data_IF_140413359627
#
_entry.id   IF_140413359627
#
_cell.length_a   1.000
_cell.length_b   1.000
_cell.length_c   1.000
_cell.angle_alpha   90.00
_cell.angle_beta   90.00
_cell.angle_gamma   90.00
#
_symmetry.space_group_name_H-M   'P 1'
#
loop_
_entity.id
_entity.type
_entity.pdbx_description
1 polymer ?
#
# COMPACT_ATOMS: atom_id res chain seq x y z
N UNK A 1 78.48 24.58 49.71
CA UNK A 1 77.97 24.31 47.99
C UNK A 1 76.84 23.68 48.45
N UNK A 2 75.56 24.42 48.03
CA UNK A 2 74.72 24.42 47.41
C UNK A 2 74.22 24.39 45.77
N UNK A 3 73.55 23.21 45.37
CA UNK A 3 73.22 22.70 44.24
C UNK A 3 72.04 23.56 44.23
N UNK A 4 71.74 24.06 43.06
CA UNK A 4 70.06 24.54 42.76
C UNK A 4 69.64 23.79 41.63
N UNK A 5 68.60 23.06 41.72
CA UNK A 5 67.67 22.34 41.05
C UNK A 5 66.95 23.47 39.37
N UNK A 6 67.19 23.15 38.31
CA UNK A 6 66.56 24.28 36.98
C UNK A 6 64.72 23.69 37.34
N UNK A 7 63.79 24.27 37.63
CA UNK A 7 63.03 24.58 37.43
C UNK A 7 62.30 24.17 35.83
N UNK A 8 62.04 22.90 35.52
CA UNK A 8 61.34 22.59 34.04
C UNK A 8 60.15 23.33 34.11
N UNK A 9 59.89 24.66 33.08
CA UNK A 9 58.51 25.03 32.95
C UNK A 9 57.84 23.81 31.65
N UNK A 10 56.95 23.57 31.96
CA UNK A 10 55.63 22.87 31.19
C UNK A 10 54.76 23.81 30.87
N UNK A 11 54.79 24.48 29.57
CA UNK A 11 53.61 25.05 29.36
C UNK A 11 52.90 24.81 28.24
N UNK A 12 53.28 23.57 27.69
CA UNK A 12 52.68 23.55 26.30
C UNK A 12 52.07 21.96 26.51
N UNK A 13 51.69 21.07 27.45
CA UNK A 13 50.47 20.18 28.16
C UNK A 13 49.09 21.16 28.11
N UNK A 14 48.85 22.21 28.48
CA UNK A 14 47.77 22.61 28.49
C UNK A 14 47.00 23.22 27.06
N UNK A 15 48.12 24.00 26.44
CA UNK A 15 47.61 24.51 25.23
C UNK A 15 47.32 23.18 24.64
N UNK A 16 47.82 22.07 24.33
CA UNK A 16 47.51 20.48 23.69
C UNK A 16 46.31 20.40 23.96
N UNK A 17 46.24 20.19 25.49
CA UNK A 17 45.00 19.22 26.35
C UNK A 17 43.87 20.08 25.73
N UNK A 18 43.85 21.58 25.36
CA UNK A 18 42.54 22.68 24.94
C UNK A 18 42.68 22.55 23.49
N UNK A 19 43.23 22.09 22.91
CA UNK A 19 43.44 22.31 21.31
C UNK A 19 42.28 20.99 21.26
N UNK A 20 42.89 19.48 21.67
CA UNK A 20 42.33 18.26 21.44
C UNK A 20 41.23 18.21 21.92
N UNK A 21 40.41 18.91 23.10
CA UNK A 21 39.27 19.06 23.57
C UNK A 21 38.28 19.90 22.85
N UNK A 22 38.84 20.97 22.14
CA UNK A 22 38.35 21.53 21.10
C UNK A 22 38.12 20.52 19.65
N UNK A 23 38.92 19.99 19.05
CA UNK A 23 38.80 19.29 18.15
C UNK A 23 37.62 18.41 18.18
N UNK A 24 37.46 17.41 19.66
CA UNK A 24 36.98 16.76 20.13
C UNK A 24 35.32 16.93 20.07
N UNK A 25 35.10 18.19 20.75
CA UNK A 25 34.20 18.56 20.42
C UNK A 25 33.44 19.29 19.11
N UNK A 26 34.55 19.44 18.06
CA UNK A 26 33.73 19.46 17.06
C UNK A 26 33.71 18.43 16.41
N UNK A 27 34.08 17.69 16.57
CA UNK A 27 33.74 16.18 15.93
C UNK A 27 32.64 15.57 16.59
N UNK A 28 32.00 15.60 17.49
CA UNK A 28 30.56 16.04 18.24
C UNK A 28 29.62 16.69 18.01
N UNK A 29 29.56 17.95 17.51
CA UNK A 29 29.05 18.38 16.82
C UNK A 29 28.66 18.18 15.57
N UNK A 30 29.28 17.41 14.81
CA UNK A 30 29.39 16.80 13.49
C UNK A 30 28.48 15.41 13.25
N UNK A 31 28.04 15.19 14.37
CA UNK A 31 27.00 14.04 14.55
C UNK A 31 25.71 14.05 14.44
N UNK A 32 25.44 15.46 14.74
CA UNK A 32 24.25 16.16 14.66
C UNK A 32 23.66 16.60 13.69
N UNK A 33 24.12 16.48 11.82
CA UNK A 33 23.35 17.01 11.00
C UNK A 33 22.30 15.57 10.94
N UNK A 34 21.60 15.69 10.80
CA UNK A 34 20.69 14.89 10.62
C UNK A 34 20.35 14.99 9.03
N UNK A 35 20.94 13.71 9.19
CA UNK A 35 21.17 13.35 7.26
C UNK A 35 19.72 13.29 7.09
N UNK A 36 19.26 14.09 5.90
CA UNK A 36 17.86 14.02 5.56
C UNK A 36 17.61 12.57 4.95
N UNK A 37 16.76 11.54 5.63
CA UNK A 37 16.28 10.29 5.27
C UNK A 37 15.06 10.72 4.44
N UNK A 38 15.92 10.67 2.74
CA UNK A 38 15.05 10.42 1.97
C UNK A 38 15.28 8.94 1.39
N UNK A 39 14.63 8.38 2.56
CA UNK A 39 14.20 6.79 2.52
C UNK A 39 12.76 7.08 2.97
N UNK A 40 12.20 8.29 2.10
CA UNK A 40 10.90 7.83 1.61
C UNK A 40 10.92 7.08 0.10
N UNK A 41 11.15 5.73 0.04
CA UNK A 41 10.87 4.98 -0.71
C UNK A 41 9.41 5.70 -1.53
N UNK A 42 9.68 6.34 -2.34
CA UNK A 42 8.66 7.42 -3.16
C UNK A 42 8.42 6.27 -4.28
N UNK A 43 7.21 5.37 -3.20
CA UNK A 43 5.95 4.60 -3.73
C UNK A 43 5.52 5.05 -4.92
N UNK A 44 5.64 5.67 -5.76
CA UNK A 44 4.65 6.15 -7.17
C UNK A 44 5.67 7.17 -7.92
N UNK A 45 5.09 7.73 -8.80
CA UNK A 45 5.62 8.36 -9.92
C UNK A 45 4.76 10.18 -9.75
N UNK A 46 6.07 11.01 -9.79
CA UNK A 46 5.86 12.06 -8.99
C UNK A 46 4.43 12.83 -9.76
N UNK A 47 3.71 13.72 -9.02
CA UNK A 47 2.72 14.11 -9.71
C UNK A 47 2.62 15.44 -9.54
N UNK A 48 2.33 16.53 -11.08
CA UNK A 48 1.65 17.65 -10.49
C UNK A 48 0.34 18.54 -10.06
N UNK A 49 0.31 18.53 -9.01
CA UNK A 49 -0.75 19.26 -8.41
C UNK A 49 -1.54 20.13 -9.15
N UNK A 50 -0.77 20.80 -10.35
CA UNK A 50 -1.62 22.22 -10.88
C UNK A 50 -1.92 21.58 -12.66
N UNK A 51 -1.92 19.98 -12.96
CA UNK A 51 -2.01 19.60 -14.17
C UNK A 51 -2.95 18.58 -13.68
N UNK A 52 -3.74 17.97 -14.68
CA UNK A 52 -4.70 16.87 -15.33
C UNK A 52 -3.97 15.92 -14.77
N UNK A 53 -4.49 14.90 -14.06
CA UNK A 53 -3.78 13.56 -12.75
C UNK A 53 -4.36 12.44 -13.93
N UNK A 54 -3.33 12.28 -14.49
CA UNK A 54 -4.18 10.71 -15.89
C UNK A 54 -3.98 9.62 -14.79
N UNK A 55 -5.34 9.18 -14.56
CA UNK A 55 -5.87 7.41 -13.45
C UNK A 55 -6.28 6.89 -14.78
N UNK A 56 -5.54 5.44 -14.56
CA UNK A 56 -6.15 4.15 -15.33
C UNK A 56 -7.51 3.42 -14.39
N UNK A 57 -8.42 3.43 -15.10
CA UNK A 57 -9.47 2.31 -14.32
C UNK A 57 -9.43 1.35 -14.73
N UNK A 58 -8.85 0.25 -14.62
CA UNK A 58 -9.00 -1.39 -15.54
C UNK A 58 -9.91 -1.72 -14.65
N UNK A 59 -10.77 -2.38 -15.30
CA UNK A 59 -12.24 -3.01 -15.63
C UNK A 59 -12.43 -4.37 -16.28
N UNK A 60 -13.40 -5.65 -15.32
CA UNK A 60 -13.19 -6.37 -16.20
C UNK A 60 -13.77 -6.77 -17.23
N UNK A 61 -14.38 -5.65 -18.19
CA UNK A 61 -15.07 -5.49 -19.69
C UNK A 61 -14.29 -6.03 -20.61
N UNK A 62 -14.74 -6.99 -21.65
CA UNK A 62 -14.11 -7.43 -23.00
C UNK A 62 -13.81 -9.06 -22.61
N UNK A 63 -14.28 -9.75 -21.14
CA UNK A 63 -14.24 -11.16 -20.98
C UNK A 63 -14.78 -11.80 -22.02
N UNK A 64 -16.14 -11.17 -22.43
CA UNK A 64 -17.52 -12.00 -22.97
C UNK A 64 -18.66 -12.26 -22.04
N UNK A 65 -18.35 -12.03 -20.47
CA UNK A 65 -19.46 -12.25 -19.38
C UNK A 65 -19.98 -10.99 -19.25
N UNK A 66 -21.43 -11.22 -19.43
CA UNK A 66 -22.49 -10.18 -19.59
C UNK A 66 -22.39 -9.27 -17.67
N UNK A 67 -22.19 -10.58 -16.98
CA UNK A 67 -21.75 -9.51 -15.28
C UNK A 67 -20.57 -8.45 -15.45
N UNK A 68 -19.45 -9.10 -16.06
CA UNK A 68 -18.50 -8.50 -16.18
C UNK A 68 -18.13 -7.02 -16.96
N UNK A 69 -19.46 -7.13 -17.65
CA UNK A 69 -19.82 -6.03 -18.89
C UNK A 69 -20.24 -4.97 -17.61
N UNK A 70 -21.09 -6.08 -17.35
CA UNK A 70 -21.95 -4.79 -15.96
C UNK A 70 -21.77 -3.93 -14.97
N UNK A 71 -20.38 -5.03 -14.26
CA UNK A 71 -19.41 -4.72 -13.27
C UNK A 71 -18.40 -3.73 -14.47
N UNK A 72 -17.98 -3.41 -14.93
CA UNK A 72 -17.11 -2.78 -15.65
C UNK A 72 -18.08 -1.06 -15.74
N UNK A 73 -19.37 -1.10 -16.11
CA UNK A 73 -19.87 -0.14 -16.27
C UNK A 73 -20.26 0.37 -14.89
N UNK A 74 -20.63 -0.06 -14.11
CA UNK A 74 -20.68 0.60 -12.72
C UNK A 74 -19.49 1.07 -12.01
N UNK A 75 -18.70 0.11 -12.21
CA UNK A 75 -17.52 0.73 -12.12
C UNK A 75 -16.53 2.25 -12.71
N UNK A 76 -17.13 2.32 -13.60
CA UNK A 76 -16.44 3.62 -14.57
C UNK A 76 -18.09 4.72 -13.95
N UNK A 77 -18.84 4.41 -14.02
CA UNK A 77 -19.64 5.59 -13.48
C UNK A 77 -19.46 5.70 -11.81
N UNK A 78 -18.92 5.04 -10.90
CA UNK A 78 -18.89 5.27 -10.05
C UNK A 78 -17.93 6.16 -9.84
N UNK A 79 -16.70 5.63 -10.23
CA UNK A 79 -15.46 6.88 -10.61
C UNK A 79 -15.71 8.06 -11.37
N UNK A 80 -16.66 8.25 -12.13
CA UNK A 80 -16.97 9.41 -12.70
C UNK A 80 -17.96 10.14 -11.72
N UNK A 81 -18.65 9.81 -11.30
CA UNK A 81 -19.27 10.39 -10.09
C UNK A 81 -18.01 10.98 -8.82
N UNK A 82 -17.45 9.88 -8.40
CA UNK A 82 -16.77 10.41 -7.29
C UNK A 82 -15.35 11.71 -7.54
N UNK A 83 -15.43 11.77 -9.14
CA UNK A 83 -14.82 12.70 -9.59
C UNK A 83 -15.38 14.24 -10.11
N UNK A 84 -16.63 13.89 -10.12
CA UNK A 84 -17.30 14.81 -10.35
C UNK A 84 -17.61 15.91 -8.63
N UNK A 85 -17.26 15.05 -7.77
CA UNK A 85 -17.23 15.90 -6.12
C UNK A 85 -16.15 16.08 -5.80
N UNK A 86 -14.91 15.95 -6.74
CA UNK A 86 -13.45 16.50 -6.12
C UNK A 86 -13.14 17.96 -6.43
N UNK A 87 -12.90 18.60 -5.31
CA UNK A 87 -12.36 19.91 -5.43
C UNK A 87 -10.98 20.39 -5.54
N UNK A 88 -10.58 20.87 -6.25
CA UNK A 88 -9.06 21.21 -6.40
C UNK A 88 -8.06 20.39 -6.84
N UNK A 89 -8.62 19.19 -7.42
CA UNK A 89 -7.91 18.14 -8.34
C UNK A 89 -8.73 17.89 -9.62
N UNK A 90 -7.49 18.28 -10.61
CA UNK A 90 -8.21 17.70 -11.90
C UNK A 90 -7.93 16.40 -12.54
N UNK A 91 -8.64 15.86 -12.90
CA UNK A 91 -8.53 14.15 -13.01
C UNK A 91 -9.17 13.63 -14.79
N UNK A 92 -7.86 13.18 -14.87
CA UNK A 92 -8.16 12.83 -16.66
C UNK A 92 -8.10 11.05 -16.57
N UNK A 93 -9.47 10.38 -16.35
CA UNK A 93 -9.97 9.11 -16.18
C UNK A 93 -9.94 8.16 -17.50
N UNK A 94 -9.05 7.61 -17.53
CA UNK A 94 -9.11 6.77 -19.04
C UNK A 94 -9.22 5.17 -18.33
N UNK A 95 -10.60 4.38 -19.14
CA UNK A 95 -11.03 3.38 -18.66
C UNK A 95 -10.44 2.11 -19.83
N UNK A 96 -10.06 1.33 -19.15
CA UNK A 96 -9.29 0.11 -19.67
C UNK A 96 -10.11 -0.94 -19.34
N UNK A 97 -10.35 -2.11 -20.28
CA UNK A 97 -10.96 -3.51 -20.19
C UNK A 97 -9.58 -4.40 -19.78
N UNK A 98 -9.61 -4.55 -18.77
CA UNK A 98 -8.22 -6.00 -18.38
C UNK A 98 -9.36 -7.58 -19.27
N UNK A 99 -10.67 -7.81 -19.49
CA UNK A 99 -11.39 -9.04 -20.17
C UNK A 99 -11.38 -9.89 -18.50
N UNK A 100 -10.98 -10.11 -17.43
CA UNK A 100 -10.47 -10.58 -16.36
C UNK A 100 -9.28 -11.50 -16.62
N UNK A 101 -8.47 -11.15 -17.80
CA UNK A 101 -7.64 -12.36 -17.91
C UNK A 101 -6.65 -11.64 -17.68
N UNK A 102 -5.15 -12.53 -16.51
CA UNK A 102 -3.82 -11.77 -16.57
C UNK A 102 -3.12 -11.69 -17.16
N UNK A 103 -2.75 -12.01 -18.63
CA UNK A 103 -2.10 -11.72 -19.51
C UNK A 103 -2.47 -9.85 -20.21
N UNK A 104 -3.66 -10.39 -20.35
CA UNK A 104 -4.49 -9.09 -21.18
C UNK A 104 -4.69 -8.56 -19.95
N UNK A 105 -4.98 -8.26 -18.75
CA UNK A 105 -4.13 -7.03 -17.82
C UNK A 105 -3.34 -6.51 -17.39
N UNK A 106 -1.96 -7.39 -17.39
CA UNK A 106 -1.04 -7.01 -17.55
C UNK A 106 -0.40 -6.24 -19.10
N UNK A 107 -1.01 -5.91 -19.82
CA UNK A 107 -0.88 -5.82 -21.17
C UNK A 107 -0.97 -4.06 -21.06
N UNK A 108 -2.59 -4.08 -20.82
CA UNK A 108 -3.35 -3.06 -21.02
C UNK A 108 -2.89 -2.10 -19.55
N UNK A 109 -2.07 -2.56 -18.81
CA UNK A 109 -1.86 -1.61 -17.62
C UNK A 109 -0.40 -1.01 -18.11
N UNK A 110 0.55 -1.94 -18.97
CA UNK A 110 1.98 -1.10 -19.33
C UNK A 110 1.74 -0.32 -20.62
N UNK A 111 0.05 -0.31 -20.96
CA UNK A 111 -0.28 0.67 -21.60
C UNK A 111 -0.92 1.93 -21.73
N UNK A 112 -1.49 1.34 -19.88
CA UNK A 112 -2.13 2.87 -19.66
C UNK A 112 -1.34 3.61 -18.77
N UNK A 113 0.46 3.32 -18.50
CA UNK A 113 1.57 3.40 -18.09
C UNK A 113 2.20 4.28 -18.94
N UNK A 114 1.92 3.71 -20.29
CA UNK A 114 3.24 4.33 -21.90
C UNK A 114 2.18 5.41 -22.05
N UNK A 115 0.88 5.43 -22.16
CA UNK A 115 0.02 6.48 -22.35
C UNK A 115 -0.01 7.76 -21.18
N UNK A 116 0.51 7.80 -20.20
CA UNK A 116 0.96 8.65 -19.21
C UNK A 116 0.29 8.50 -17.94
N UNK A 117 -0.31 7.28 -18.05
CA UNK A 117 -0.90 7.18 -16.36
C UNK A 117 -0.04 6.89 -15.56
N UNK A 118 -0.29 8.11 -13.85
CA UNK A 118 0.58 8.05 -12.75
C UNK A 118 -0.33 7.02 -11.83
N UNK A 119 -1.57 6.49 -11.51
CA UNK A 119 -2.19 5.97 -10.43
C UNK A 119 -2.63 4.35 -11.57
N UNK A 120 -2.73 3.43 -11.12
CA UNK A 120 -3.73 2.82 -11.71
C UNK A 120 -5.25 2.28 -10.96
N UNK A 121 -6.08 1.92 -10.67
CA UNK A 121 -7.30 1.94 -9.94
C UNK A 121 -7.72 0.52 -10.70
N UNK A 122 -8.36 -0.37 -9.51
CA UNK A 122 -8.32 -2.06 -10.33
C UNK A 122 -7.36 -2.91 -9.91
N UNK A 123 -7.03 -3.84 -11.17
CA UNK A 123 -8.34 -4.75 -11.47
C UNK A 123 -9.15 -4.96 -10.39
N UNK A 124 -9.96 -5.78 -10.56
CA UNK A 124 -11.44 -5.88 -9.81
C UNK A 124 -10.64 -7.80 -9.21
N UNK A 125 -10.33 -8.37 -10.16
CA UNK A 125 -10.22 -9.43 -9.68
C UNK A 125 -8.80 -9.90 -9.38
N UNK A 126 -8.38 -10.89 -8.13
CA UNK A 126 -6.79 -10.92 -7.51
C UNK A 126 -5.74 -12.14 -8.50
N UNK A 127 -6.96 -12.79 -9.08
CA UNK A 127 -5.86 -13.37 -9.80
C UNK A 127 -5.19 -12.19 -11.03
N UNK A 128 -5.78 -10.77 -11.37
CA UNK A 128 -5.39 -10.01 -12.40
C UNK A 128 -4.45 -9.38 -11.72
N UNK A 129 -4.52 -8.75 -9.87
CA UNK A 129 -3.64 -8.02 -9.06
C UNK A 129 -1.94 -8.04 -9.53
N UNK A 130 -1.14 -9.36 -9.32
CA UNK A 130 -0.35 -9.15 -9.46
C UNK A 130 0.46 -9.55 -10.54
N UNK A 131 0.04 -9.60 -11.64
CA UNK A 131 0.30 -9.50 -12.96
C UNK A 131 0.51 -7.93 -13.57
N UNK A 132 -0.56 -7.34 -13.22
CA UNK A 132 -0.70 -6.07 -13.58
C UNK A 132 0.03 -5.06 -12.31
N UNK A 133 0.78 -5.67 -11.04
CA UNK A 133 1.60 -4.74 -10.03
C UNK A 133 2.76 -5.01 -10.96
N UNK A 134 3.22 -6.31 -11.33
CA UNK A 134 4.49 -6.57 -11.72
C UNK A 134 4.83 -5.80 -13.08
N UNK A 135 4.05 -5.79 -13.84
CA UNK A 135 4.47 -5.11 -15.12
C UNK A 135 4.26 -3.83 -15.13
N UNK A 136 3.92 -2.91 -13.65
CA UNK A 136 4.18 -1.33 -13.90
C UNK A 136 5.27 -0.95 -12.59
N UNK A 137 5.85 -2.29 -12.19
CA UNK A 137 6.98 -1.98 -10.57
C UNK A 137 8.14 -1.27 -11.39
N UNK A 138 8.30 -1.08 -11.92
CA UNK A 138 10.07 -0.58 -12.59
C UNK A 138 9.63 1.01 -12.65
N UNK A 139 8.26 1.19 -13.36
CA UNK A 139 7.76 2.51 -13.97
C UNK A 139 7.11 2.81 -12.24
N UNK A 140 7.26 2.80 -11.03
CA UNK A 140 7.06 3.11 -9.82
C UNK A 140 5.21 3.72 -9.55
N UNK A 141 4.58 2.59 -10.94
CA UNK A 141 3.16 3.26 -10.49
C UNK A 141 2.30 2.70 -9.78
N UNK A 142 1.84 3.18 -8.85
CA UNK A 142 1.13 2.33 -8.10
C UNK A 142 -0.33 1.83 -8.36
N UNK A 143 -0.49 0.91 -7.75
CA UNK A 143 -1.44 -0.06 -8.62
C UNK A 143 -2.84 0.06 -7.27
N UNK A 144 -3.67 0.17 -7.60
CA UNK A 144 -4.61 0.52 -5.95
C UNK A 144 -6.15 -0.50 -6.47
N UNK A 145 -5.72 -2.03 -6.14
CA UNK A 145 -6.66 -3.10 -6.68
C UNK A 145 -7.74 -2.88 -5.77
N UNK A 146 -9.03 -3.33 -6.32
CA UNK A 146 -10.68 -3.66 -5.93
C UNK A 146 -10.54 -4.88 -5.47
N UNK A 147 -9.22 -5.51 -5.25
CA UNK A 147 -9.63 -7.18 -5.12
C UNK A 147 -10.25 -7.21 -3.43
N UNK A 148 -10.84 -8.02 -3.31
CA UNK A 148 -10.58 -8.52 -1.50
C UNK A 148 -10.07 -9.11 -0.82
N UNK A 149 -8.89 -9.73 -1.67
CA UNK A 149 -7.89 -10.98 -1.75
C UNK A 149 -6.34 -9.63 -0.96
N UNK A 150 -6.24 -9.84 0.01
CA UNK A 150 -5.72 -9.01 1.09
C UNK A 150 -3.74 -9.93 0.62
N UNK A 151 -3.66 -11.09 0.23
CA UNK A 151 -2.53 -11.99 -0.13
C UNK A 151 -1.87 -11.38 -1.51
N UNK A 152 -2.63 -10.39 -1.83
CA UNK A 152 -2.15 -9.88 -3.19
C UNK A 152 -1.45 -8.47 -3.35
N UNK A 153 -1.38 -8.00 -1.75
CA UNK A 153 -0.68 -6.50 -1.63
C UNK A 153 0.51 -7.04 -1.27
N UNK A 154 1.54 -5.81 -1.74
CA UNK A 154 2.92 -5.91 -1.43
C UNK A 154 3.77 -4.89 -2.69
N UNK A 155 4.57 -4.39 -1.93
CA UNK A 155 5.55 -3.88 -3.43
C UNK A 155 4.89 -2.74 -4.13
N UNK A 156 4.70 -2.31 -5.04
CA UNK A 156 3.48 -1.15 -5.59
C UNK A 156 1.88 -1.22 -5.53
N UNK A 157 1.58 -2.15 -4.71
CA UNK A 157 -0.10 -3.37 -4.76
C UNK A 157 -0.75 -2.54 -3.39
N UNK A 158 -1.78 -1.74 -3.92
CA UNK A 158 -2.42 -1.68 -2.61
C UNK A 158 -4.00 -2.45 -2.80
N UNK A 159 -4.32 -2.96 -1.58
CA UNK A 159 -6.26 -3.16 -1.16
C UNK A 159 -7.26 -1.79 -1.38
N UNK A 160 -7.97 -1.63 -2.06
CA UNK A 160 -8.66 -0.67 -2.05
C UNK A 160 -10.07 -1.39 -1.26
N UNK A 161 -10.13 -2.69 -1.97
CA UNK A 161 -11.75 -3.75 -2.12
C UNK A 161 -12.12 -3.84 -0.31
N UNK A 162 -13.28 -4.54 -0.30
CA UNK A 162 -13.07 -4.57 0.97
C UNK A 162 -12.95 -6.38 1.32
N UNK A 163 -11.74 -6.15 2.29
CA UNK A 163 -11.55 -7.52 2.02
C UNK A 163 -12.37 -8.50 3.14
N UNK A 164 -12.28 -9.70 2.88
CA UNK A 164 -13.27 -10.85 3.60
C UNK A 164 -13.17 -10.70 5.28
N UNK A 165 -11.84 -10.53 6.61
CA UNK A 165 -11.74 -10.10 7.21
C UNK A 165 -12.28 -8.82 8.16
N UNK A 166 -12.06 -7.52 7.14
CA UNK A 166 -13.19 -6.11 7.23
C UNK A 166 -14.75 -6.83 7.39
N UNK A 167 -14.86 -7.62 6.65
CA UNK A 167 -16.63 -7.89 6.16
C UNK A 167 -16.90 -9.05 7.78
N UNK A 168 -16.05 -9.72 7.62
CA UNK A 168 -16.41 -11.20 8.64
C UNK A 168 -16.45 -10.22 9.83
N UNK A 169 -15.61 -9.48 11.06
CA UNK A 169 -15.32 -8.70 11.75
C UNK A 169 -16.41 -7.90 12.27
N UNK A 170 -16.86 -7.46 10.68
CA UNK A 170 -17.96 -6.29 11.02
C UNK A 170 -19.24 -6.77 11.60
N UNK A 171 -19.41 -8.26 10.76
CA UNK A 171 -20.48 -9.05 10.55
C UNK A 171 -21.17 -9.95 11.81
N UNK A 172 -19.37 -10.37 12.37
CA UNK A 172 -19.84 -11.14 13.62
C UNK A 172 -19.66 -9.85 15.09
N UNK A 173 -18.80 -8.89 14.50
CA UNK A 173 -19.14 -7.85 16.00
C UNK A 173 -20.57 -7.29 16.27
N UNK A 174 -21.05 -7.19 14.97
CA UNK A 174 -22.85 -6.31 15.04
C UNK A 174 -23.35 -8.43 15.42
N UNK A 175 -23.16 -9.04 15.14
CA UNK A 175 -23.82 -10.75 15.53
C UNK A 175 -23.72 -10.79 16.78
N UNK A 176 -22.82 -10.52 17.70
CA UNK A 176 -22.25 -10.40 18.99
C UNK A 176 -23.08 -9.57 20.20
N UNK A 177 -22.95 -8.36 19.39
CA UNK A 177 -24.03 -7.43 20.02
C UNK A 177 -25.54 -7.76 20.17
N UNK A 178 -25.84 -8.36 19.48
CA UNK A 178 -27.19 -8.70 19.43
C UNK A 178 -27.33 -10.24 20.46
N UNK A 179 -26.17 -10.70 20.69
CA UNK A 179 -26.46 -11.61 21.78
C UNK A 179 -26.13 -13.34 20.92
N UNK A 180 -25.62 -13.47 19.55
CA UNK A 180 -25.04 -14.56 18.94
C UNK A 180 -24.04 -14.55 19.79
N UNK A 181 -23.73 -16.00 19.78
CA UNK A 181 -22.32 -16.69 20.54
C UNK A 181 -21.84 -17.63 19.46
N UNK A 182 -22.82 -18.47 18.76
CA UNK A 182 -22.43 -19.23 18.20
C UNK A 182 -22.79 -19.36 16.49
N UNK A 183 -22.05 -19.32 15.67
CA UNK A 183 -21.51 -19.09 14.09
C UNK A 183 -21.52 -21.09 13.42
N UNK A 184 -22.70 -20.95 12.98
CA UNK A 184 -22.54 -22.10 11.38
C UNK A 184 -21.87 -21.36 10.26
N UNK A 185 -20.66 -21.57 9.85
CA UNK A 185 -20.09 -21.18 8.19
C UNK A 185 -20.20 -22.24 7.12
N UNK A 186 -21.00 -21.89 6.32
CA UNK A 186 -21.32 -22.38 4.78
C UNK A 186 -20.53 -21.44 3.72
N UNK A 187 -19.49 -22.55 3.37
CA UNK A 187 -18.45 -21.86 1.96
C UNK A 187 -18.69 -22.57 0.41
N UNK A 188 -18.20 -22.19 -0.18
CA UNK A 188 -17.92 -22.75 -1.58
C UNK A 188 -16.46 -23.27 -1.44
N UNK A 189 -16.63 -24.59 -2.56
CA UNK A 189 -15.20 -25.15 -2.48
C UNK A 189 -14.03 -24.79 -3.43
N UNK A 190 -14.19 -23.39 -3.81
CA UNK A 190 -12.98 -22.57 -4.18
C UNK A 190 -12.20 -21.61 -3.65
N UNK A 191 -11.33 -20.93 -4.10
CA UNK A 191 -9.90 -20.00 -3.06
C UNK A 191 -10.73 -19.20 -2.12
N UNK A 192 -11.97 -18.58 -2.72
CA UNK A 192 -12.46 -17.12 -2.48
C UNK A 192 -13.06 -17.66 -0.90
N UNK A 193 -14.04 -18.71 -1.53
CA UNK A 193 -14.98 -19.63 -0.22
C UNK A 193 -14.26 -20.03 0.55
N UNK A 194 -13.16 -20.20 0.58
CA UNK A 194 -11.63 -20.73 1.82
C UNK A 194 -11.24 -19.62 2.36
N UNK A 195 -10.80 -18.68 1.37
CA UNK A 195 -10.62 -17.45 2.19
C UNK A 195 -11.62 -16.55 3.13
N UNK A 196 -12.92 -16.65 2.73
CA UNK A 196 -14.33 -16.11 3.46
C UNK A 196 -14.21 -17.06 4.73
N UNK A 197 -14.56 -18.26 4.87
CA UNK A 197 -14.03 -19.45 6.06
C UNK A 197 -13.13 -18.90 6.99
N UNK A 198 -11.77 -19.06 6.63
CA UNK A 198 -10.80 -18.48 7.50
C UNK A 198 -10.71 -17.43 8.48
N UNK A 199 -11.54 -16.20 7.13
CA UNK A 199 -11.66 -14.92 7.98
C UNK A 199 -13.41 -14.85 8.82
N UNK A 200 -14.15 -15.48 8.86
CA UNK A 200 -15.51 -15.80 9.52
C UNK A 200 -14.63 -16.59 10.85
N UNK A 201 -13.91 -17.86 10.58
CA UNK A 201 -13.06 -18.47 11.79
C UNK A 201 -12.59 -17.13 12.76
N UNK A 202 -11.71 -16.18 11.90
CA UNK A 202 -10.95 -15.88 12.85
C UNK A 202 -11.52 -14.87 13.30
N UNK A 203 -12.46 -14.16 12.76
CA UNK A 203 -13.39 -13.30 13.18
C UNK A 203 -14.35 -13.64 14.70
N UNK A 204 -14.87 -14.92 14.73
CA UNK A 204 -15.68 -15.66 15.32
C UNK A 204 -14.91 -15.46 16.90
N UNK A 205 -13.46 -16.09 16.46
CA UNK A 205 -12.52 -16.04 17.49
C UNK A 205 -12.23 -14.87 18.68
N UNK A 206 -11.79 -13.49 17.40
CA UNK A 206 -11.30 -12.58 17.83
C UNK A 206 -12.68 -11.93 18.67
N UNK A 207 -13.75 -12.25 18.46
CA UNK A 207 -15.40 -11.80 18.98
C UNK A 207 -15.19 -12.44 20.32
N UNK A 208 -14.51 -13.55 20.69
CA UNK A 208 -15.11 -14.72 22.03
C UNK A 208 -16.13 -15.34 21.44
N UNK A 209 -16.40 -15.44 20.51
CA UNK A 209 -17.66 -16.45 20.52
C UNK A 209 -17.13 -17.72 19.66
N UNK A 210 -18.24 -19.04 19.51
CA UNK A 210 -17.95 -20.05 19.12
C UNK A 210 -18.35 -20.65 17.71
N UNK A 211 -17.24 -20.91 16.90
CA UNK A 211 -17.71 -21.76 15.49
C UNK A 211 -18.59 -23.15 15.66
N UNK A 212 -19.81 -22.96 15.25
CA UNK A 212 -20.77 -24.22 16.05
C UNK A 212 -20.78 -25.80 14.75
N UNK A 213 -20.25 -25.27 13.48
CA UNK A 213 -19.80 -25.87 12.04
C UNK A 213 -19.40 -25.45 11.16
N UNK A 214 -18.89 -26.24 10.07
CA UNK A 214 -18.13 -25.63 8.91
C UNK A 214 -18.87 -26.54 8.36
N UNK A 215 -19.56 -26.25 6.55
CA UNK A 215 -19.76 -26.88 5.54
C UNK A 215 -19.62 -26.71 4.50
#
# INVERSE_FOLDING_TARGET
>A
MTALLPHATTPNLRRWAARATALFAMLWMAACVAVPMNNATDTGVAIDPNAPVQVALLVPGGSGDSNDATLARNLENAARMAIADLNGVQIDLRVYNSGADPAKAASVATQAVDEGAKIIIGPLYGETVNPVGNAVAARNVNVLALSNNPTVAGGNVFILGATFNNTANRLVSYARQTGVERFGIVHANDLGGQLGRDAIVSAVQANGAQVAGVG
#
